data_IF_627316702828
#
_entry.id   IF_627316702828
#
_cell.length_a   1.000
_cell.length_b   1.000
_cell.length_c   1.000
_cell.angle_alpha   90.00
_cell.angle_beta   90.00
_cell.angle_gamma   90.00
#
_symmetry.space_group_name_H-M   'P 1'
#
loop_
_entity.id
_entity.type
_entity.pdbx_description
1 polymer ?
#
# COMPACT_ATOMS: atom_id res chain seq x y z
N UNK A 1 -15.61 0.87 9.88
CA UNK A 1 -15.89 1.91 9.26
C UNK A 1 -14.81 1.50 8.32
N UNK A 2 -15.02 0.93 6.96
CA UNK A 2 -14.71 0.34 6.19
C UNK A 2 -13.35 1.25 5.10
N UNK A 3 -12.36 2.12 5.20
CA UNK A 3 -11.68 2.55 4.52
C UNK A 3 -12.18 2.28 3.39
N UNK A 4 -12.60 3.48 2.07
CA UNK A 4 -12.95 2.68 0.57
C UNK A 4 -11.50 2.43 -0.01
N UNK A 5 -11.32 1.72 -1.07
CA UNK A 5 -10.80 1.62 -1.90
C UNK A 5 -10.41 2.77 -3.11
N UNK A 6 -9.04 2.94 -2.83
CA UNK A 6 -8.36 4.25 -4.23
C UNK A 6 -7.60 3.78 -5.00
N UNK A 7 -8.23 4.38 -5.97
CA UNK A 7 -7.44 4.10 -7.18
C UNK A 7 -6.64 5.03 -7.73
N UNK A 8 -5.34 5.35 -8.01
CA UNK A 8 -4.76 6.40 -8.70
C UNK A 8 -3.77 5.38 -9.47
N UNK A 9 -3.80 6.85 -10.74
CA UNK A 9 -3.59 6.20 -11.95
C UNK A 9 -1.75 6.40 -11.92
N UNK A 10 -1.27 7.05 -11.60
CA UNK A 10 0.59 6.89 -11.09
C UNK A 10 0.46 6.72 -9.82
N UNK A 11 1.37 5.66 -8.78
CA UNK A 11 1.97 5.74 -7.64
C UNK A 11 2.23 6.99 -6.88
N UNK A 12 2.57 7.67 -8.01
CA UNK A 12 3.34 9.02 -7.63
C UNK A 12 2.39 10.23 -6.69
N UNK A 13 0.54 10.49 -7.33
CA UNK A 13 -0.18 10.54 -7.42
C UNK A 13 -0.36 10.51 -6.24
N UNK A 14 0.19 9.63 -5.35
CA UNK A 14 -0.60 9.24 -3.76
C UNK A 14 0.48 10.22 -2.72
N UNK A 15 -0.30 11.12 -1.52
CA UNK A 15 0.12 11.78 -1.16
C UNK A 15 1.04 10.62 0.18
N UNK A 16 2.29 11.05 0.39
CA UNK A 16 2.58 10.64 1.52
C UNK A 16 2.35 10.51 2.98
N UNK A 17 1.53 11.57 3.16
CA UNK A 17 0.54 11.72 4.30
C UNK A 17 -0.56 10.73 4.55
N UNK A 18 -1.08 10.47 3.03
CA UNK A 18 -1.93 9.22 3.21
C UNK A 18 -2.26 7.83 3.08
N UNK A 19 -0.07 7.97 3.00
CA UNK A 19 0.08 6.41 3.43
C UNK A 19 0.75 5.82 4.69
N UNK A 20 0.05 5.10 4.92
CA UNK A 20 -0.16 5.09 6.45
C UNK A 20 1.25 3.11 6.74
N UNK A 21 1.54 3.05 5.65
CA UNK A 21 2.12 1.37 5.94
C UNK A 21 3.70 1.78 5.30
N UNK A 22 4.53 1.48 6.76
CA UNK A 22 5.73 2.10 6.17
C UNK A 22 6.74 0.77 5.84
N UNK A 23 6.01 -0.57 6.06
CA UNK A 23 6.65 -1.47 5.37
C UNK A 23 6.54 -1.87 4.04
N UNK A 24 5.57 -0.80 3.26
CA UNK A 24 5.63 -0.87 1.68
C UNK A 24 5.42 0.58 1.41
N UNK A 25 6.23 0.46 -0.12
CA UNK A 25 6.24 1.31 -0.57
C UNK A 25 4.67 1.68 -1.87
N UNK A 26 4.74 2.62 -2.28
CA UNK A 26 3.53 2.95 -3.47
C UNK A 26 4.02 1.78 -4.52
N UNK A 27 5.45 2.02 -5.28
CA UNK A 27 5.38 1.78 -5.97
C UNK A 27 5.96 0.16 -6.08
N UNK A 28 5.69 -0.28 -5.08
CA UNK A 28 5.76 -1.79 -4.90
C UNK A 28 4.18 -2.38 -5.08
N UNK A 29 3.42 -1.69 -4.55
CA UNK A 29 1.85 -2.06 -4.91
C UNK A 29 1.18 -1.53 -6.42
N UNK A 30 1.68 -0.72 -6.83
CA UNK A 30 1.71 -0.36 -8.20
C UNK A 30 2.23 -1.16 -9.28
N UNK A 31 1.37 -1.38 -10.09
CA UNK A 31 1.91 -2.27 -11.57
C UNK A 31 2.69 -1.58 -12.40
N UNK A 32 3.84 -2.71 -11.99
CA UNK A 32 5.26 -2.78 -12.81
C UNK A 32 4.62 -1.97 -14.09
N UNK A 33 3.80 -2.32 -15.22
CA UNK A 33 3.97 -1.57 -16.39
C UNK A 33 3.24 -0.54 -16.96
N UNK A 34 2.49 -0.05 -15.82
CA UNK A 34 1.16 1.14 -15.87
C UNK A 34 1.50 2.14 -15.40
N UNK A 35 2.27 2.07 -13.74
CA UNK A 35 2.15 2.85 -12.82
C UNK A 35 1.24 3.22 -12.30
N UNK A 36 -0.28 2.34 -12.16
CA UNK A 36 -1.40 2.57 -11.66
C UNK A 36 -1.47 2.00 -10.22
N UNK A 37 -1.85 2.52 -9.15
CA UNK A 37 -2.23 1.76 -8.16
C UNK A 37 -3.48 1.84 -7.68
N UNK A 38 -3.73 0.26 -6.95
CA UNK A 38 -4.88 -0.42 -6.33
C UNK A 38 -4.73 0.12 -4.96
N UNK A 39 -4.89 0.89 -4.14
CA UNK A 39 -5.41 1.07 -2.68
C UNK A 39 -6.09 0.65 -1.96
N UNK A 40 -5.86 -0.70 -1.42
CA UNK A 40 -7.08 -1.85 -0.92
C UNK A 40 -6.47 -1.35 0.58
N UNK A 41 -7.10 -0.37 1.41
CA UNK A 41 -6.67 -0.35 2.83
C UNK A 41 -6.61 -1.18 3.79
N UNK A 42 -7.64 -2.38 4.08
CA UNK A 42 -8.10 -3.41 4.19
C UNK A 42 -7.04 -4.51 3.86
N UNK A 43 -6.64 -4.91 2.69
CA UNK A 43 -5.69 -5.77 2.12
C UNK A 43 -4.27 -5.09 2.61
N UNK A 44 -4.07 -3.85 3.03
CA UNK A 44 -2.68 -3.77 3.04
C UNK A 44 -2.10 -3.21 4.47
N UNK A 45 -3.54 -3.20 5.45
CA UNK A 45 -3.42 -2.92 6.83
C UNK A 45 -3.07 -5.08 7.45
N UNK A 46 -3.78 -5.69 6.72
CA UNK A 46 -3.55 -7.59 6.63
C UNK A 46 -2.27 -7.68 6.73
N UNK A 47 -1.64 -7.17 5.05
CA UNK A 47 -0.32 -7.21 5.13
C UNK A 47 0.76 -6.92 5.80
N UNK A 48 0.45 -5.48 6.24
CA UNK A 48 1.20 -4.72 7.27
C UNK A 48 1.81 -5.58 8.83
N UNK A 49 0.05 -6.19 9.21
CA UNK A 49 -0.12 -6.85 10.31
C UNK A 49 0.79 -8.14 10.53
N UNK A 50 0.58 -8.85 8.92
CA UNK A 50 1.74 -9.61 8.96
C UNK A 50 2.85 -9.99 8.67
N UNK A 51 3.23 -8.47 8.73
CA UNK A 51 5.06 -8.23 8.31
C UNK A 51 5.61 -7.82 9.92
N UNK A 52 4.45 -6.85 10.20
CA UNK A 52 4.85 -6.65 11.56
C UNK A 52 4.39 -7.89 12.62
N UNK A 53 4.07 -8.90 12.72
CA UNK A 53 3.94 -10.32 13.29
C UNK A 53 4.48 -11.24 13.10
N UNK A 54 5.39 -11.15 11.73
CA UNK A 54 6.91 -11.99 11.22
C UNK A 54 7.59 -11.05 11.97
N UNK A 55 8.03 -9.67 12.34
CA UNK A 55 9.04 -9.59 13.01
C UNK A 55 10.60 -9.84 12.82
N UNK A 56 10.52 -10.61 11.48
CA UNK A 56 11.94 -10.81 11.31
C UNK A 56 12.46 -9.96 9.90
N UNK A 57 13.78 -9.08 10.07
CA UNK A 57 14.53 -8.69 8.85
C UNK A 57 14.68 -10.16 7.91
N UNK A 58 14.31 -10.32 7.42
CA UNK A 58 15.15 -11.22 6.28
C UNK A 58 16.39 -10.99 5.83
#
# INVERSE_FOLDING_TARGET
>A
MSDPIRTFRHFRDVPERDWRWPNFSPAEIACRGTGQLKLHPEALDKLQALRDRLGKPL
#
